data_IF_442282835602
#
_entry.id   IF_442282835602
#
_cell.length_a   1.000
_cell.length_b   1.000
_cell.length_c   1.000
_cell.angle_alpha   90.00
_cell.angle_beta   90.00
_cell.angle_gamma   90.00
#
_symmetry.space_group_name_H-M   'P 1'
#
loop_
_entity.id
_entity.type
_entity.pdbx_description
1 polymer ?
#
# COMPACT_ATOMS: atom_id res chain seq x y z
N UNK A 1 -13.62 5.53 6.69
CA UNK A 1 -14.56 4.92 7.95
C UNK A 1 -14.17 3.69 8.35
N UNK A 2 -14.65 2.52 7.22
CA UNK A 2 -14.35 1.12 7.01
C UNK A 2 -13.28 0.62 7.24
N UNK A 3 -12.23 0.79 7.17
CA UNK A 3 -10.53 0.60 7.34
C UNK A 3 -10.45 0.72 9.06
N UNK A 4 -11.13 1.65 9.16
CA UNK A 4 -10.72 2.06 10.74
C UNK A 4 -11.50 1.08 11.75
N UNK A 5 -12.79 1.05 11.07
CA UNK A 5 -14.08 0.06 12.28
C UNK A 5 -13.13 -1.67 12.13
N UNK A 6 -13.24 -2.19 10.55
CA UNK A 6 -12.38 -3.20 10.48
C UNK A 6 -11.02 -3.66 10.91
N UNK A 7 -10.49 -2.69 10.11
CA UNK A 7 -9.27 -2.76 10.34
C UNK A 7 -8.60 -4.42 9.72
N UNK A 8 -8.58 -4.46 8.53
CA UNK A 8 -8.69 -5.91 7.55
C UNK A 8 -7.33 -6.29 7.42
N UNK A 9 -6.98 -7.17 7.39
CA UNK A 9 -5.55 -7.41 6.97
C UNK A 9 -5.21 -7.60 5.46
N UNK A 10 -5.81 -7.54 4.63
CA UNK A 10 -6.07 -7.56 3.70
C UNK A 10 -6.88 -6.78 2.86
N UNK A 11 -6.72 -5.94 1.98
CA UNK A 11 -7.81 -4.83 1.48
C UNK A 11 -7.29 -4.78 -0.41
N UNK A 12 -8.50 -5.31 -0.60
CA UNK A 12 -8.53 -4.93 -2.63
C UNK A 12 -8.73 -3.79 -3.23
N UNK A 13 -8.39 -3.38 -3.94
CA UNK A 13 -8.57 -2.01 -4.88
C UNK A 13 -8.62 -2.63 -6.34
N UNK A 14 -9.87 -2.14 -7.40
CA UNK A 14 -9.76 -2.74 -8.38
C UNK A 14 -9.95 -1.49 -9.27
N UNK A 15 -8.66 -1.83 -10.28
CA UNK A 15 -8.38 -0.69 -11.60
C UNK A 15 -8.43 -0.98 -12.90
N UNK A 16 -8.07 -0.18 -13.61
CA UNK A 16 -7.91 -0.42 -15.10
C UNK A 16 -7.26 0.59 -15.71
N UNK A 17 -6.21 -0.32 -16.51
CA UNK A 17 -4.86 0.25 -17.11
C UNK A 17 -4.13 0.11 -17.72
N UNK A 18 -4.24 -1.60 -17.31
CA UNK A 18 -3.10 -2.34 -18.28
C UNK A 18 -3.65 -3.86 -18.49
N UNK A 19 -2.90 -4.55 -19.91
CA UNK A 19 -4.30 -5.91 -20.45
C UNK A 19 -3.99 -6.53 -19.34
N UNK A 20 -5.37 -6.98 -19.79
CA UNK A 20 -5.49 -8.68 -19.43
C UNK A 20 -6.02 -8.80 -17.37
N UNK A 21 -4.83 -9.66 -16.95
CA UNK A 21 -4.94 -8.66 -15.31
C UNK A 21 -3.67 -8.94 -14.59
N UNK A 22 -3.41 -7.79 -14.34
CA UNK A 22 -2.38 -7.34 -13.21
C UNK A 22 -2.64 -7.46 -12.22
N UNK A 23 -1.61 -8.66 -11.17
CA UNK A 23 -1.98 -8.38 -9.81
C UNK A 23 -0.74 -7.91 -9.20
N UNK A 24 -1.08 -7.06 -8.00
CA UNK A 24 0.02 -5.95 -7.91
C UNK A 24 1.29 -6.72 -6.86
N UNK A 25 2.24 -7.04 -7.34
CA UNK A 25 3.90 -6.91 -6.61
C UNK A 25 4.57 -5.22 -6.43
N UNK A 26 4.26 -4.92 -7.98
CA UNK A 26 5.31 -3.57 -7.92
C UNK A 26 6.55 -4.11 -8.41
N UNK A 27 7.56 -2.97 -8.50
CA UNK A 27 9.19 -3.29 -8.86
C UNK A 27 9.68 -2.09 -7.47
N UNK A 28 10.68 -2.51 -6.72
CA UNK A 28 11.41 -1.85 -6.03
C UNK A 28 12.05 -0.56 -6.58
N UNK A 29 12.62 0.28 -5.83
CA UNK A 29 12.33 0.56 -4.25
C UNK A 29 10.87 0.99 -3.71
N UNK A 30 10.72 -0.23 -2.64
CA UNK A 30 9.52 0.12 -1.23
C UNK A 30 10.35 0.54 -0.20
N UNK A 31 9.35 1.72 0.01
CA UNK A 31 9.68 2.71 0.97
C UNK A 31 9.99 1.80 2.82
N UNK A 32 11.42 2.76 2.91
CA UNK A 32 12.30 2.04 3.77
C UNK A 32 11.66 1.52 4.99
N UNK A 33 10.39 2.40 5.39
CA UNK A 33 10.10 2.12 6.59
C UNK A 33 8.43 1.16 7.00
N UNK A 34 8.41 0.56 5.98
CA UNK A 34 7.37 -0.67 5.59
C UNK A 34 7.98 -1.66 6.00
N UNK A 35 7.32 -2.56 6.80
CA UNK A 35 8.01 -3.70 7.92
C UNK A 35 7.95 -5.17 6.40
N UNK A 36 9.18 -5.58 6.45
CA UNK A 36 9.59 -6.69 5.06
C UNK A 36 8.30 -7.42 5.50
N UNK A 37 7.51 -8.02 6.41
CA UNK A 37 6.30 -9.14 6.45
C UNK A 37 5.73 -8.30 5.64
N UNK A 38 5.42 -7.11 5.52
CA UNK A 38 4.23 -6.65 4.31
C UNK A 38 4.80 -6.79 2.67
N UNK A 39 5.82 -6.92 2.65
CA UNK A 39 6.30 -6.59 1.04
C UNK A 39 6.43 -8.64 0.82
N UNK A 40 6.66 -9.20 1.67
CA UNK A 40 6.54 -10.50 1.66
C UNK A 40 5.10 -10.81 1.13
N UNK A 41 4.01 -10.64 2.19
CA UNK A 41 2.84 -11.06 2.04
C UNK A 41 2.29 -10.42 0.81
N UNK A 42 2.99 -9.57 0.30
CA UNK A 42 2.27 -8.82 -1.14
C UNK A 42 2.92 -9.27 -1.89
N UNK A 43 3.81 -10.16 -2.10
CA UNK A 43 4.87 -11.00 -3.27
C UNK A 43 4.24 -13.01 -3.09
N UNK A 44 3.62 -13.04 -2.09
CA UNK A 44 2.63 -14.53 -1.54
C UNK A 44 1.78 -14.30 -2.44
N UNK A 45 0.96 -13.17 -2.31
CA UNK A 45 -0.54 -13.20 -2.64
C UNK A 45 -0.27 -12.98 -4.19
N UNK A 46 0.13 -12.25 -4.74
CA UNK A 46 0.31 -11.77 -6.27
C UNK A 46 0.62 -13.08 -6.44
N UNK A 47 2.13 -14.53 -6.13
CA UNK A 47 2.39 -14.95 -7.11
C UNK A 47 1.09 -16.56 -6.86
N UNK A 48 0.90 -16.27 -6.00
CA UNK A 48 -0.55 -17.33 -5.52
C UNK A 48 -1.88 -16.89 -6.32
N UNK A 49 -1.87 -15.60 -6.98
CA UNK A 49 -3.08 -15.45 -7.72
C UNK A 49 -2.73 -15.67 -9.29
N UNK A 50 -1.26 -15.52 -9.57
CA UNK A 50 -0.58 -15.95 -10.97
C UNK A 50 -0.94 -17.32 -10.94
N UNK A 51 -0.49 -18.35 -9.97
CA UNK A 51 -0.03 -19.61 -9.73
C UNK A 51 -1.57 -20.30 -10.09
N UNK A 52 -2.86 -20.06 -8.95
CA UNK A 52 -4.07 -20.40 -9.09
C UNK A 52 -4.74 -20.25 -10.25
N UNK A 53 -4.79 -18.97 -10.82
CA UNK A 53 -5.45 -18.87 -12.47
C UNK A 53 -4.48 -19.12 -13.44
N UNK A 54 -3.41 -19.62 -13.04
CA UNK A 54 -2.24 -20.28 -14.60
C UNK A 54 -2.88 -21.57 -14.16
N UNK A 55 -3.61 -22.21 -13.47
CA UNK A 55 -3.45 -23.47 -13.54
C UNK A 55 -4.75 -23.89 -13.51
N UNK A 56 -5.77 -23.11 -13.15
CA UNK A 56 -6.99 -22.57 -14.44
C UNK A 56 -7.05 -22.49 -15.78
N UNK A 57 -5.76 -22.26 -16.41
CA UNK A 57 -6.05 -22.07 -18.05
C UNK A 57 -6.31 -20.38 -18.41
N UNK A 58 -6.16 -19.81 -17.46
CA UNK A 58 -6.61 -18.05 -17.83
C UNK A 58 -5.58 -17.75 -18.30
N UNK A 59 -5.71 -17.62 -19.68
CA UNK A 59 -4.34 -16.38 -19.43
C UNK A 59 -4.18 -14.97 -19.44
N UNK A 60 -2.67 -14.68 -20.31
CA UNK A 60 -2.30 -13.61 -19.70
C UNK A 60 -2.43 -12.50 -18.20
N UNK A 61 -2.56 -13.34 -17.07
CA UNK A 61 -2.35 -12.99 -15.78
C UNK A 61 -0.78 -12.64 -15.20
N UNK A 62 -0.56 -12.09 -14.67
CA UNK A 62 0.87 -11.17 -14.34
C UNK A 62 0.95 -10.56 -13.29
N UNK A 63 2.24 -10.21 -12.91
CA UNK A 63 2.41 -9.37 -11.73
C UNK A 63 3.63 -8.66 -11.97
N UNK A 64 4.68 -7.77 -10.93
CA UNK A 64 5.56 -7.60 -11.21
C UNK A 64 6.37 -6.26 -12.40
N UNK A 65 6.89 -5.43 -12.03
CA UNK A 65 7.04 -4.11 -12.56
C UNK A 65 6.17 -3.21 -12.36
N UNK A 66 5.88 -2.20 -13.47
CA UNK A 66 4.35 -1.33 -13.13
C UNK A 66 4.70 -0.01 -12.49
N UNK A 67 4.85 -0.63 -11.12
CA UNK A 67 5.30 1.08 -10.29
C UNK A 67 6.03 0.66 -9.18
N UNK A 68 6.14 1.28 -8.56
CA UNK A 68 7.11 1.45 -7.50
C UNK A 68 6.77 1.57 -6.03
N UNK A 69 7.03 0.71 -4.84
CA UNK A 69 6.83 1.16 -3.46
C UNK A 69 6.96 2.21 -2.68
N UNK A 70 6.95 3.28 -3.31
CA UNK A 70 7.39 4.44 -2.50
C UNK A 70 6.38 5.44 -1.94
N UNK A 71 5.98 5.78 -2.83
CA UNK A 71 4.18 7.08 -2.65
C UNK A 71 3.43 6.72 -1.49
N UNK A 72 3.30 7.03 -0.23
CA UNK A 72 2.07 6.71 0.43
C UNK A 72 0.62 7.40 -0.25
N UNK A 73 0.85 7.99 -1.67
CA UNK A 73 -0.67 8.81 -1.87
C UNK A 73 -1.45 7.84 -2.68
N UNK A 74 -1.42 6.42 -2.76
CA UNK A 74 -2.36 5.20 -3.13
C UNK A 74 -3.34 4.55 -2.30
N UNK A 75 -4.19 4.21 -2.87
CA UNK A 75 -5.34 3.58 -1.43
C UNK A 75 -4.27 2.29 -0.79
N UNK A 76 -3.78 1.28 -1.46
CA UNK A 76 -3.01 0.31 -1.57
C UNK A 76 -1.85 0.35 -0.22
N UNK A 77 -0.79 1.85 -0.58
CA UNK A 77 -0.02 2.01 0.29
C UNK A 77 -0.72 2.79 2.09
N UNK A 78 -1.44 3.38 1.85
CA UNK A 78 -2.06 3.27 3.01
C UNK A 78 -2.66 2.78 4.09
N UNK A 79 -2.83 1.65 2.87
CA UNK A 79 -3.26 0.01 3.77
C UNK A 79 -2.17 -0.20 4.33
N UNK A 80 -0.66 -0.68 3.48
CA UNK A 80 0.47 -1.03 3.86
C UNK A 80 0.77 -0.69 4.74
N UNK A 81 0.72 0.88 5.17
CA UNK A 81 1.26 2.20 6.17
C UNK A 81 0.72 1.66 7.64
N UNK A 82 -0.18 1.03 7.70
CA UNK A 82 -1.10 0.20 8.67
C UNK A 82 -1.16 -1.14 9.28
N UNK A 83 0.19 -1.86 8.68
CA UNK A 83 0.66 -3.27 9.09
C UNK A 83 -0.87 -4.30 8.31
N UNK A 84 -1.38 -3.30 7.21
CA UNK A 84 -2.18 -4.58 6.42
C UNK A 84 -1.65 -4.21 4.76
N UNK A 85 -2.26 -5.75 4.37
CA UNK A 85 -1.81 -5.81 2.78
C UNK A 85 -2.73 -5.02 1.87
N UNK A 86 -2.65 -4.28 1.41
CA UNK A 86 -3.55 -3.69 0.17
C UNK A 86 -2.68 -4.06 -0.73
N UNK A 87 -4.19 -4.68 -1.56
CA UNK A 87 -3.84 -5.21 -3.07
C UNK A 87 -4.25 -4.23 -3.83
N UNK A 88 -3.39 -4.09 -5.64
CA UNK A 88 -4.50 -3.96 -6.58
C UNK A 88 -4.63 -5.24 -7.63
N UNK A 89 -5.19 -4.30 -8.44
CA UNK A 89 -5.64 -5.32 -9.97
C UNK A 89 -5.46 -4.36 -10.86
N UNK A 90 -4.98 -4.80 -11.95
CA UNK A 90 -5.46 -4.27 -13.32
C UNK A 90 -5.90 -4.50 -13.96
N UNK A 91 -6.56 -4.11 -14.54
CA UNK A 91 -7.38 -4.96 -16.33
C UNK A 91 -7.54 -4.03 -17.26
N UNK A 92 -7.81 -4.15 -18.70
CA UNK A 92 -7.68 -3.03 -19.85
C UNK A 92 -8.57 -2.03 -19.06
N UNK A 93 -8.00 -0.94 -19.59
CA UNK A 93 -9.07 0.67 -19.88
C UNK A 93 -10.08 0.70 -20.87
N UNK A 94 -11.28 1.07 -20.45
CA UNK A 94 -12.51 0.91 -21.46
C UNK A 94 -12.94 2.58 -21.43
N UNK A 95 -12.90 3.38 -22.81
CA UNK A 95 -13.05 4.24 -22.63
C UNK A 95 -14.82 4.06 -22.98
N UNK A 96 -15.68 3.15 -23.18
CA UNK A 96 -17.07 2.71 -23.23
C UNK A 96 -17.21 1.55 -23.06
N UNK A 97 -18.69 0.86 -23.30
CA UNK A 97 -19.05 -0.71 -22.85
C UNK A 97 -19.01 -1.50 -23.80
N UNK A 98 -18.94 -0.74 -25.16
CA UNK A 98 -18.56 -1.87 -26.16
C UNK A 98 -17.77 -2.99 -26.13
N UNK A 99 -17.62 -3.90 -26.72
CA UNK A 99 -16.71 -4.65 -27.11
C UNK A 99 -15.66 -4.65 -28.27
N UNK A 100 -14.42 -4.47 -28.13
CA UNK A 100 -13.33 -4.46 -29.37
C UNK A 100 -12.13 -5.57 -29.45
N UNK A 101 -11.29 -5.48 -30.45
CA UNK A 101 -10.43 -6.15 -30.76
C UNK A 101 -9.33 -5.12 -30.14
N UNK A 102 -8.50 -6.33 -29.12
CA UNK A 102 -7.32 -6.06 -28.98
C UNK A 102 -6.19 -6.46 -29.05
N UNK A 103 -5.11 -5.48 -30.09
CA UNK A 103 -3.99 -5.88 -29.89
C UNK A 103 -2.16 -5.65 -29.30
N UNK A 104 -1.91 -6.75 -29.03
CA UNK A 104 -1.00 -6.67 -27.86
C UNK A 104 0.05 -7.50 -28.65
N UNK A 105 1.54 -6.23 -28.29
CA UNK A 105 2.77 -6.38 -28.90
C UNK A 105 3.29 -7.75 -28.66
N UNK A 106 4.57 -7.90 -29.38
CA UNK A 106 5.01 -9.45 -28.57
C UNK A 106 5.39 -9.09 -27.25
N UNK A 107 6.02 -8.25 -26.74
CA UNK A 107 6.56 -8.14 -25.70
C UNK A 107 5.83 -8.24 -24.09
N UNK A 108 4.37 -7.88 -24.87
CA UNK A 108 3.58 -8.50 -23.40
C UNK A 108 3.06 -9.88 -23.77
N UNK A 109 3.49 -10.38 -24.85
CA UNK A 109 2.55 -11.72 -24.96
C UNK A 109 3.61 -13.14 -25.07
N UNK A 110 4.88 -12.40 -24.58
CA UNK A 110 6.29 -13.25 -24.06
C UNK A 110 5.67 -14.00 -22.75
N UNK A 111 6.00 -15.35 -22.66
CA UNK A 111 6.36 -16.06 -21.35
C UNK A 111 6.82 -15.60 -20.47
N UNK A 112 7.19 -15.53 -19.51
CA UNK A 112 8.12 -14.66 -17.98
C UNK A 112 7.52 -14.99 -17.03
N UNK A 113 8.57 -15.36 -16.02
CA UNK A 113 8.25 -15.79 -15.00
C UNK A 113 7.25 -15.00 -14.24
N UNK A 114 7.23 -13.95 -14.41
CA UNK A 114 5.58 -13.17 -13.97
C UNK A 114 4.49 -13.23 -14.85
N UNK A 115 4.71 -13.77 -15.70
CA UNK A 115 3.77 -14.12 -16.52
C UNK A 115 3.67 -15.33 -17.50
N UNK A 116 3.60 -16.51 -16.87
CA UNK A 116 3.76 -17.71 -17.34
C UNK A 116 3.01 -18.82 -18.47
N UNK A 117 1.41 -18.15 -18.30
CA UNK A 117 0.39 -17.97 -19.22
C UNK A 117 0.39 -16.66 -20.12
N UNK A 118 0.86 -16.76 -21.46
CA UNK A 118 1.05 -15.47 -21.82
C UNK A 118 -0.27 -15.58 -22.87
N UNK A 119 -0.63 -14.09 -22.77
CA UNK A 119 -2.27 -13.88 -23.51
C UNK A 119 -1.87 -13.87 -24.86
N UNK A 120 -3.22 -14.06 -25.83
CA UNK A 120 -3.45 -14.13 -27.09
C UNK A 120 -3.26 -12.75 -27.49
N UNK A 121 -2.30 -12.63 -28.75
CA UNK A 121 -1.81 -11.19 -29.52
C UNK A 121 -3.06 -10.21 -29.72
N UNK A 122 -4.20 -11.13 -30.22
CA UNK A 122 -5.26 -10.74 -30.36
C UNK A 122 -6.36 -11.13 -29.43
N UNK A 123 -7.05 -10.33 -29.04
CA UNK A 123 -8.37 -10.59 -28.15
C UNK A 123 -9.89 -9.96 -28.22
N UNK A 124 -10.95 -10.29 -28.48
CA UNK A 124 -12.04 -9.55 -28.61
C UNK A 124 -12.38 -9.05 -26.86
N UNK A 125 -12.34 -8.05 -26.56
CA UNK A 125 -12.42 -7.78 -24.79
C UNK A 125 -13.56 -6.43 -24.53
N UNK A 126 -14.44 -6.74 -23.49
CA UNK A 126 -15.52 -5.97 -23.12
C UNK A 126 -15.19 -5.44 -21.44
N UNK A 127 -15.95 -5.06 -21.36
CA UNK A 127 -16.39 -4.42 -18.87
C UNK A 127 -16.87 -5.88 -18.71
N UNK A 128 -17.12 -7.08 -19.73
CA UNK A 128 -17.70 -8.42 -19.01
C UNK A 128 -16.18 -9.01 -19.07
N UNK A 129 -15.47 -8.82 -19.58
CA UNK A 129 -13.91 -9.70 -19.12
C UNK A 129 -13.45 -9.13 -18.25
N UNK A 130 -13.39 -7.92 -17.77
CA UNK A 130 -12.46 -7.06 -16.84
C UNK A 130 -13.42 -7.87 -15.52
N UNK A 131 -14.47 -7.65 -15.25
CA UNK A 131 -15.37 -8.22 -14.48
C UNK A 131 -14.95 -9.55 -14.07
N UNK A 132 -14.84 -10.49 -14.81
CA UNK A 132 -14.55 -11.98 -14.79
C UNK A 132 -13.77 -12.10 -14.32
N UNK A 133 -12.41 -11.45 -15.00
CA UNK A 133 -11.00 -11.18 -14.44
C UNK A 133 -10.60 -10.92 -13.25
N UNK A 134 -10.76 -9.67 -12.92
CA UNK A 134 -10.93 -9.04 -11.29
C UNK A 134 -11.79 -9.84 -10.77
N UNK A 135 -12.82 -10.76 -10.72
CA UNK A 135 -13.59 -11.33 -9.92
C UNK A 135 -12.72 -12.61 -9.66
N UNK A 136 -12.36 -13.41 -10.94
CA UNK A 136 -11.21 -14.79 -10.56
C UNK A 136 -10.12 -14.25 -9.60
N UNK A 137 -9.45 -13.05 -10.05
CA UNK A 137 -7.95 -13.13 -9.28
C UNK A 137 -8.44 -12.47 -7.93
N UNK A 138 -9.71 -11.79 -7.43
CA UNK A 138 -10.11 -11.79 -5.88
C UNK A 138 -10.64 -13.06 -5.52
N UNK A 139 -11.21 -13.80 -5.87
CA UNK A 139 -11.37 -15.28 -5.11
C UNK A 139 -10.23 -15.80 -5.21
N UNK A 140 -9.30 -15.76 -6.12
CA UNK A 140 -8.29 -16.87 -5.79
C UNK A 140 -7.49 -15.81 -4.10
N UNK A 141 -6.86 -15.30 -4.30
CA UNK A 141 -6.55 -14.25 -3.33
C UNK A 141 -7.43 -14.49 -2.00
N UNK A 142 -9.11 -14.33 -1.81
CA UNK A 142 -9.82 -14.37 -0.89
C UNK A 142 -9.62 -16.53 -0.53
N UNK A 143 -9.54 -17.35 -1.19
CA UNK A 143 -9.39 -18.62 -0.94
C UNK A 143 -7.96 -18.76 0.05
N UNK A 144 -6.79 -18.28 -0.74
CA UNK A 144 -5.65 -18.24 0.05
C UNK A 144 -5.24 -17.56 1.24
N UNK A 145 -6.13 -16.53 1.66
CA UNK A 145 -5.81 -15.45 2.76
C UNK A 145 -6.89 -16.46 3.64
N UNK A 146 -8.22 -16.90 3.11
CA UNK A 146 -8.59 -17.81 4.28
C UNK A 146 -8.16 -19.29 4.72
N UNK A 147 -7.31 -19.97 3.55
CA UNK A 147 -6.16 -21.04 3.64
C UNK A 147 -5.45 -20.21 4.77
N UNK A 148 -4.79 -19.61 4.42
CA UNK A 148 -3.19 -19.01 5.38
C UNK A 148 -4.26 -17.94 6.72
N UNK A 149 -5.73 -17.88 6.79
CA UNK A 149 -6.08 -17.08 8.23
C UNK A 149 -4.94 -16.85 9.29
N UNK A 150 -4.65 -17.67 9.84
CA UNK A 150 -3.49 -17.71 11.15
C UNK A 150 -2.28 -16.72 10.92
N UNK A 151 -1.44 -17.28 10.13
CA UNK A 151 -0.34 -16.65 9.69
C UNK A 151 -0.78 -14.99 9.41
N UNK A 152 -1.92 -14.77 8.52
CA UNK A 152 -2.42 -13.01 8.24
C UNK A 152 -2.69 -12.46 9.38
N UNK A 153 -3.30 -12.60 10.29
CA UNK A 153 -4.03 -12.26 11.46
C UNK A 153 -2.61 -12.18 12.70
N UNK A 154 -1.95 -13.38 12.49
CA UNK A 154 -0.36 -13.36 13.25
C UNK A 154 0.40 -12.36 12.85
N UNK A 155 0.76 -12.17 11.78
CA UNK A 155 1.76 -10.94 11.17
C UNK A 155 1.10 -9.64 11.11
N UNK A 156 -0.23 -9.78 11.09
CA UNK A 156 -0.31 -8.29 11.39
C UNK A 156 -0.24 -7.54 12.91
N UNK A 157 -0.47 -8.66 13.85
CA UNK A 157 0.34 -8.53 15.52
C UNK A 157 1.53 -8.25 15.66
N UNK A 158 2.53 -8.80 14.64
CA UNK A 158 3.46 -8.91 14.65
C UNK A 158 3.98 -7.23 14.04
N UNK A 159 3.42 -6.97 13.33
CA UNK A 159 4.39 -5.69 12.45
C UNK A 159 3.60 -4.95 13.72
N UNK A 160 2.15 -4.89 14.28
CA UNK A 160 2.13 -3.51 14.95
C UNK A 160 2.32 -3.57 16.03
N UNK A 161 3.18 -5.03 16.71
CA UNK A 161 3.79 -4.75 18.07
C UNK A 161 5.63 -4.66 17.49
N UNK A 162 6.15 -4.46 16.59
CA UNK A 162 7.45 -3.93 16.30
C UNK A 162 7.01 -2.84 15.86
N UNK A 163 6.13 -1.88 15.35
CA UNK A 163 6.39 -0.89 14.67
C UNK A 163 5.77 -0.17 16.78
N UNK A 164 5.34 -0.65 17.65
CA UNK A 164 4.93 -0.23 19.07
C UNK A 164 6.85 -0.05 19.43
N UNK A 165 7.03 -1.61 19.47
CA UNK A 165 8.50 -1.65 19.74
C UNK A 165 9.68 -0.85 19.55
N UNK A 166 10.05 -0.41 18.08
CA UNK A 166 10.70 0.24 17.49
C UNK A 166 10.53 2.11 17.71
N UNK A 167 9.25 2.22 17.91
CA UNK A 167 9.08 3.71 18.51
C UNK A 167 9.12 3.63 19.95
N UNK A 168 9.66 2.72 20.42
CA UNK A 168 10.27 2.83 22.36
C UNK A 168 11.45 2.85 22.46
N UNK A 169 12.24 2.29 21.31
CA UNK A 169 13.98 1.53 21.32
C UNK A 169 15.09 2.31 19.99
N UNK A 170 13.97 2.96 18.95
CA UNK A 170 14.85 3.39 17.77
C UNK A 170 14.18 4.97 17.33
N UNK A 171 14.74 5.83 17.29
CA UNK A 171 14.72 7.09 17.08
C UNK A 171 14.51 6.67 15.51
N UNK A 172 13.63 8.09 15.01
CA UNK A 172 12.99 9.02 16.17
C UNK A 172 12.13 8.66 17.23
N UNK A 173 11.26 8.97 18.08
CA UNK A 173 10.39 8.61 19.26
C UNK A 173 9.06 9.29 19.13
N UNK A 174 9.43 10.50 18.58
CA UNK A 174 8.33 11.18 18.26
C UNK A 174 8.23 12.31 17.45
N UNK A 175 7.14 12.66 16.61
CA UNK A 175 7.34 13.99 15.91
C UNK A 175 6.61 15.51 16.60
N UNK A 176 7.27 16.19 16.98
CA UNK A 176 6.75 17.78 17.37
C UNK A 176 6.31 18.63 16.37
N UNK A 177 5.48 18.59 16.56
CA UNK A 177 4.68 19.88 15.45
C UNK A 177 4.08 21.15 16.34
N UNK A 178 5.16 22.33 16.35
CA UNK A 178 4.73 23.46 17.13
C UNK A 178 3.34 23.79 16.79
N UNK A 179 3.17 24.44 17.82
CA UNK A 179 1.61 25.06 18.21
C UNK A 179 1.64 26.17 16.73
N UNK A 180 0.27 26.21 16.65
CA UNK A 180 0.04 27.11 15.28
C UNK A 180 0.07 28.08 15.16
N UNK A 181 0.75 28.72 16.48
CA UNK A 181 0.71 30.31 16.76
C UNK A 181 2.31 30.68 16.22
N UNK A 182 3.46 29.27 16.64
CA UNK A 182 4.59 29.94 15.79
C UNK A 182 4.53 28.91 14.34
N UNK A 183 3.95 29.22 13.68
CA UNK A 183 3.44 28.23 11.85
C UNK A 183 3.56 29.48 11.24
N UNK A 184 3.98 29.40 10.08
CA UNK A 184 3.78 30.55 8.96
C UNK A 184 2.73 30.04 8.05
N UNK A 185 1.90 28.90 8.40
CA UNK A 185 0.93 28.42 7.86
C UNK A 185 -0.16 28.21 9.06
N UNK A 186 -0.56 28.51 9.75
CA UNK A 186 -1.30 27.92 11.33
C UNK A 186 -2.60 27.15 10.79
N UNK A 187 -3.34 27.62 9.49
CA UNK A 187 -4.72 26.78 8.85
C UNK A 187 -3.73 25.49 8.72
N UNK A 188 -2.69 25.54 8.31
CA UNK A 188 -1.97 23.87 7.36
C UNK A 188 -1.77 23.04 8.58
N UNK A 189 -1.47 23.73 9.57
CA UNK A 189 -0.58 22.92 10.33
C UNK A 189 -2.20 22.51 11.41
N UNK A 190 -3.30 22.84 11.48
CA UNK A 190 -4.81 22.12 12.28
C UNK A 190 -5.12 21.37 10.99
N UNK A 191 -5.14 21.39 10.02
CA UNK A 191 -5.35 20.42 8.70
C UNK A 191 -4.38 19.05 8.70
N UNK A 192 -3.04 19.56 8.74
CA UNK A 192 -2.12 18.38 8.87
C UNK A 192 -2.49 17.54 10.21
N UNK A 193 -2.71 18.28 11.45
CA UNK A 193 -2.94 17.42 12.45
C UNK A 193 -4.50 16.27 12.49
N UNK A 194 -5.63 17.34 12.18
CA UNK A 194 -6.53 16.51 11.75
C UNK A 194 -6.72 15.40 11.00
N UNK A 195 -5.76 15.67 9.88
CA UNK A 195 -5.62 14.73 9.08
C UNK A 195 -4.92 13.38 9.54
N UNK A 196 -3.90 13.40 10.40
CA UNK A 196 -2.93 12.52 10.72
C UNK A 196 -4.28 11.73 12.26
N UNK A 197 -5.15 12.27 12.72
CA UNK A 197 -6.06 11.97 13.70
C UNK A 197 -7.54 10.87 12.79
N UNK A 198 -7.41 11.46 12.06
CA UNK A 198 -8.20 11.00 10.63
C UNK A 198 -7.54 9.57 9.83
N UNK A 199 -6.50 10.01 9.99
CA UNK A 199 -5.48 8.95 9.24
C UNK A 199 -5.55 7.50 10.79
N UNK A 200 -6.04 7.62 11.82
CA UNK A 200 -5.94 6.56 12.86
C UNK A 200 -4.96 6.88 13.53
N UNK A 201 -3.82 8.02 13.72
CA UNK A 201 -2.82 8.17 14.46
C UNK A 201 -3.27 8.89 15.82
N UNK A 202 -2.49 8.53 16.74
CA UNK A 202 -2.81 8.88 17.86
C UNK A 202 -1.85 10.13 18.36
N UNK A 203 -2.34 11.34 18.73
CA UNK A 203 -1.92 12.81 18.44
C UNK A 203 -2.17 13.35 20.09
N UNK A 204 -0.90 13.58 20.33
CA UNK A 204 -0.83 14.55 21.92
C UNK A 204 -1.13 15.71 21.89
N UNK A 205 -1.37 16.18 22.63
CA UNK A 205 -1.37 17.91 22.62
C UNK A 205 -0.54 18.10 24.11
N UNK A 206 0.78 18.96 24.04
CA UNK A 206 1.86 19.03 25.39
C UNK A 206 0.88 20.38 25.95
N UNK A 207 0.81 19.91 27.45
CA UNK A 207 0.43 20.74 28.41
C UNK A 207 1.57 22.25 29.03
N UNK A 208 2.81 21.58 28.85
CA UNK A 208 4.14 22.79 29.01
C UNK A 208 4.93 22.38 27.62
N UNK A 209 5.99 23.76 27.59
CA UNK A 209 6.87 23.87 26.76
C UNK A 209 7.72 23.23 26.85
N UNK A 210 8.39 22.76 25.43
CA UNK A 210 9.09 21.26 25.40
C UNK A 210 10.14 21.88 25.24
N UNK A 211 11.58 21.40 25.62
CA UNK A 211 13.08 22.05 25.32
C UNK A 211 13.72 20.47 25.70
N UNK A 212 14.65 20.34 24.55
CA UNK A 212 15.27 19.33 24.74
C UNK A 212 16.25 19.41 23.43
N UNK A 213 17.63 19.21 23.81
CA UNK A 213 18.26 19.49 22.79
C UNK A 213 17.91 20.78 21.93
N UNK A 214 18.14 20.17 20.56
CA UNK A 214 17.74 21.60 19.66
C UNK A 214 16.44 21.88 19.59
N UNK A 215 15.79 20.94 20.11
CA UNK A 215 14.16 21.06 20.13
C UNK A 215 13.33 21.93 21.24
N UNK A 216 12.71 23.26 21.03
CA UNK A 216 12.17 23.97 21.38
C UNK A 216 10.91 24.33 20.70
N UNK A 217 9.83 24.35 21.51
CA UNK A 217 8.13 24.01 21.44
C UNK A 217 7.60 24.55 22.21
N UNK A 218 6.41 25.52 22.25
CA UNK A 218 5.44 26.02 23.03
C UNK A 218 4.73 24.94 23.39
N UNK A 219 4.29 25.57 24.81
CA UNK A 219 2.72 24.56 25.47
C UNK A 219 1.91 24.61 24.49
N UNK A 220 0.79 23.38 24.30
CA UNK A 220 0.00 23.23 23.33
C UNK A 220 0.47 23.29 22.20
N UNK A 221 1.82 22.42 22.15
CA UNK A 221 2.13 21.93 20.80
C UNK A 221 1.93 20.57 20.77
N UNK A 222 1.48 20.28 19.10
CA UNK A 222 1.48 18.47 19.51
C UNK A 222 2.33 17.50 19.24
N UNK A 223 2.17 16.45 19.49
CA UNK A 223 3.12 15.52 19.93
C UNK A 223 2.43 14.50 18.54
N UNK A 224 3.58 13.46 18.14
CA UNK A 224 3.02 12.52 17.41
C UNK A 224 3.76 11.30 18.10
N UNK A 225 3.55 10.64 18.72
CA UNK A 225 4.69 9.20 19.83
C UNK A 225 4.78 8.15 18.72
N UNK A 226 6.10 8.01 18.11
CA UNK A 226 6.31 6.70 17.51
C UNK A 226 6.21 5.58 18.07
N UNK A 227 5.67 5.29 19.33
CA UNK A 227 5.43 3.71 20.05
C UNK A 227 4.12 3.70 19.92
N UNK A 228 3.18 3.68 18.55
CA UNK A 228 1.86 2.91 18.34
C UNK A 228 2.26 2.48 17.11
N UNK A 229 1.02 1.49 16.95
CA UNK A 229 0.79 0.52 16.15
C UNK A 229 1.07 1.60 15.01
N UNK A 230 1.01 2.27 14.28
CA UNK A 230 0.50 2.94 12.79
C UNK A 230 2.25 3.58 12.63
N UNK A 231 3.62 3.40 13.47
CA UNK A 231 4.68 4.31 13.21
C UNK A 231 4.83 4.28 11.88
N UNK A 232 4.81 3.04 11.21
CA UNK A 232 4.69 3.36 9.18
C UNK A 232 4.59 4.56 8.93
N UNK A 233 3.01 4.10 9.03
CA UNK A 233 2.41 5.87 8.63
C UNK A 233 2.58 7.25 8.94
N UNK A 234 3.02 7.38 10.33
CA UNK A 234 3.22 8.99 10.92
C UNK A 234 5.15 9.27 10.26
N UNK A 235 5.66 7.85 10.29
CA UNK A 235 6.47 8.04 9.70
C UNK A 235 7.41 8.69 8.27
N UNK A 236 6.29 7.92 7.46
CA UNK A 236 6.22 8.48 5.91
C UNK A 236 5.43 9.81 5.57
N UNK A 237 4.27 10.40 6.28
CA UNK A 237 4.00 11.32 6.50
C UNK A 237 4.55 12.54 6.71
N UNK A 238 5.99 12.03 8.10
CA UNK A 238 6.21 13.34 8.68
C UNK A 238 7.65 13.48 8.57
N UNK A 239 8.18 12.52 8.23
CA UNK A 239 9.60 12.14 7.33
C UNK A 239 9.72 12.65 6.32
N UNK A 240 11.25 13.33 6.05
CA UNK A 240 11.62 13.60 4.43
C UNK A 240 12.15 12.28 3.93
N UNK A 241 11.33 12.39 2.60
CA UNK A 241 11.58 11.51 1.37
C UNK A 241 12.66 11.33 1.09
N UNK A 242 13.63 10.37 1.61
CA UNK A 242 15.30 9.64 0.10
C UNK A 242 14.93 8.72 -0.20
N UNK A 243 14.36 8.85 -1.29
CA UNK A 243 14.56 8.03 -2.14
C UNK A 243 15.63 7.64 -3.08
N UNK A 244 15.99 6.60 -2.69
CA UNK A 244 17.42 5.83 -3.50
C UNK A 244 17.98 6.05 -5.03
N UNK A 245 19.20 6.67 -4.50
CA UNK A 245 20.15 7.12 -6.19
C UNK A 245 19.45 6.37 -7.27
N UNK A 246 19.47 6.70 -8.04
CA UNK A 246 19.58 5.72 -9.58
C UNK A 246 18.41 5.06 -9.71
N UNK A 247 17.44 5.00 -8.53
CA UNK A 247 16.57 4.51 -9.12
C UNK A 247 15.51 5.91 -9.99
N UNK A 248 14.06 5.41 -10.30
CA UNK A 248 13.06 6.14 -11.10
C UNK A 248 12.10 6.89 -9.67
N UNK A 249 11.83 8.10 -9.38
CA UNK A 249 11.11 8.46 -8.47
C UNK A 249 9.94 8.32 -8.88
N UNK A 250 8.73 8.57 -8.37
CA UNK A 250 7.90 8.26 -8.50
C UNK A 250 7.05 9.60 -9.00
#
# INVERSE_FOLDING_TARGET
DSFHHWKPQVMHDLHESVPYLYVSTGLGPYNEWIDPITVDEWHNLAYEDVSELTRVGMPGVWTHAFYNGWAANYLIWMANLRNSNGRFYETFGNSHPGTFERKLGKRSTATQWYRPNPPLETVMWSLRNNTNYMQSGVLASLKYTADNAHQFVENFWLKSSRAGEKGRTEAPYAWVIPHESQQDRPVGTIFMVNLLMDMGLEVHQSEFALSEGDLEAPAGSYIVRLDQPYRTLAQVMMDKQNFPEGANAP
#
